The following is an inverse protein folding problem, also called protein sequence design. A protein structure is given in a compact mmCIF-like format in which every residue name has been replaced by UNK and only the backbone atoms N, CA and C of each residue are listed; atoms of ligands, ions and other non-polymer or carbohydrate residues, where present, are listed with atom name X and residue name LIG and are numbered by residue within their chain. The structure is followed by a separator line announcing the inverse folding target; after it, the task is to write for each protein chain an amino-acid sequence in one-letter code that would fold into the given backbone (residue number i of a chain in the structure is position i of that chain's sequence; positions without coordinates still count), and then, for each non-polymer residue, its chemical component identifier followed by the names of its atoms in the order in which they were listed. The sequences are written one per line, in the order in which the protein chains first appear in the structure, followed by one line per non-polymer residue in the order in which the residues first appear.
data_IF_189443646236
#
_entry.id   IF_189443646236
#
_cell.length_a   1.000
_cell.length_b   1.000
_cell.length_c   1.000
_cell.angle_alpha   90.00
_cell.angle_beta   90.00
_cell.angle_gamma   90.00
#
_symmetry.space_group_name_H-M   'P 1'
#
loop_
_entity.id
_entity.type
_entity.pdbx_description
1 polymer ?
#
# COMPACT_ATOMS: atom_id res chain seq x y z
N UNK A 1 -27.75 27.02 -7.78
CA UNK A 1 -27.89 25.85 -7.99
C UNK A 1 -27.19 24.52 -7.48
N UNK A 2 -27.19 23.97 -6.10
CA UNK A 2 -26.07 23.23 -5.57
C UNK A 2 -26.31 22.04 -6.20
N UNK A 3 -24.59 21.15 -6.48
CA UNK A 3 -24.92 19.03 -7.12
C UNK A 3 -24.66 18.70 -6.20
N UNK A 4 -26.51 18.39 -6.42
CA UNK A 4 -26.83 17.24 -5.30
C UNK A 4 -26.19 15.83 -5.39
N UNK A 5 -25.40 15.66 -6.50
CA UNK A 5 -24.33 14.49 -7.36
C UNK A 5 -23.60 13.81 -6.95
N UNK A 6 -22.52 14.71 -6.51
CA UNK A 6 -21.72 13.90 -5.73
C UNK A 6 -21.65 13.44 -4.67
N UNK A 7 -22.60 13.42 -3.52
CA UNK A 7 -22.53 12.65 -2.25
C UNK A 7 -22.97 11.33 -2.38
N UNK A 8 -24.18 10.65 -3.80
CA UNK A 8 -24.46 9.39 -3.82
C UNK A 8 -23.27 8.76 -4.65
N UNK A 9 -22.70 9.35 -5.38
CA UNK A 9 -21.02 8.31 -5.89
C UNK A 9 -20.23 8.00 -4.70
N UNK A 10 -19.71 8.98 -3.85
CA UNK A 10 -18.73 8.35 -2.50
C UNK A 10 -19.60 7.09 -1.56
N UNK A 11 -20.81 7.61 -1.46
CA UNK A 11 -21.34 6.68 -0.71
C UNK A 11 -21.60 5.78 -1.02
N UNK A 12 -21.33 5.10 -2.68
CA UNK A 12 -21.24 3.65 -3.24
C UNK A 12 -19.84 3.01 -3.13
N UNK A 13 -19.12 3.75 -3.32
CA UNK A 13 -17.61 3.49 -3.09
C UNK A 13 -17.48 3.13 -1.91
N UNK A 14 -17.62 3.68 -0.56
CA UNK A 14 -17.86 3.45 0.65
C UNK A 14 -18.48 2.05 0.82
N UNK A 15 -19.57 1.75 0.58
CA UNK A 15 -20.58 0.62 1.07
C UNK A 15 -20.01 -0.44 0.06
N UNK A 16 -19.47 -0.35 -1.13
CA UNK A 16 -18.12 -1.40 -1.36
C UNK A 16 -17.15 -1.42 -0.98
N UNK A 17 -16.59 -0.93 0.01
CA UNK A 17 -14.74 -0.89 0.64
C UNK A 17 -14.61 -1.51 1.33
N UNK A 18 -13.68 -2.73 1.28
CA UNK A 18 -13.46 -4.25 2.08
C UNK A 18 -13.59 -3.40 3.66
N UNK A 19 -13.97 -4.00 4.13
CA UNK A 19 -14.16 -3.63 5.51
C UNK A 19 -12.79 -4.52 6.46
N UNK A 20 -12.06 -3.59 6.86
CA UNK A 20 -10.37 -3.95 7.09
C UNK A 20 -9.99 -3.58 8.53
N UNK A 21 -9.88 -4.77 8.94
CA UNK A 21 -9.68 -4.85 10.63
C UNK A 21 -8.30 -5.14 10.66
N UNK A 22 -7.18 -4.18 10.85
CA UNK A 22 -6.05 -4.32 11.67
C UNK A 22 -5.36 -4.94 12.52
N UNK A 23 -4.96 -6.00 12.43
CA UNK A 23 -4.16 -6.65 13.38
C UNK A 23 -2.65 -6.59 13.50
N UNK A 24 -2.54 -6.49 15.30
CA UNK A 24 -1.14 -5.73 15.37
C UNK A 24 -0.17 -6.68 15.24
N UNK A 25 1.04 -5.94 15.27
CA UNK A 25 2.43 -6.82 14.60
C UNK A 25 2.94 -7.06 15.75
N UNK A 26 3.10 -8.19 16.19
CA UNK A 26 3.53 -9.41 17.26
C UNK A 26 4.91 -9.76 17.31
N UNK A 27 5.96 -9.37 16.33
CA UNK A 27 6.85 -9.45 16.01
C UNK A 27 7.73 -11.40 15.99
N UNK A 28 6.44 -11.85 15.57
CA UNK A 28 6.29 -13.46 15.24
C UNK A 28 6.67 -13.79 13.83
N UNK A 29 5.50 -12.68 13.31
CA UNK A 29 5.33 -12.97 11.79
C UNK A 29 6.75 -12.82 10.87
N UNK A 30 6.70 -13.54 10.18
CA UNK A 30 7.78 -13.32 9.00
C UNK A 30 7.48 -11.84 8.32
N UNK A 31 8.75 -11.34 8.11
CA UNK A 31 8.83 -9.88 7.24
C UNK A 31 7.85 -9.81 6.17
N UNK A 32 7.97 -11.31 5.33
CA UNK A 32 7.47 -11.42 4.07
C UNK A 32 5.85 -11.05 3.95
N UNK A 33 5.14 -11.30 5.14
CA UNK A 33 3.68 -11.98 5.82
C UNK A 33 3.23 -10.21 6.54
N UNK A 34 3.60 -10.07 6.91
CA UNK A 34 3.78 -8.44 7.55
C UNK A 34 3.46 -7.27 6.18
N UNK A 35 3.99 -7.54 4.90
CA UNK A 35 4.27 -6.59 4.38
C UNK A 35 2.46 -7.32 3.30
N UNK A 36 2.77 -8.32 3.03
CA UNK A 36 1.47 -8.89 2.39
C UNK A 36 -0.19 -8.58 3.15
N UNK A 37 0.06 -8.96 4.12
CA UNK A 37 -1.08 -9.02 4.91
C UNK A 37 -1.95 -8.22 5.74
N UNK A 38 -0.95 -7.00 6.86
CA UNK A 38 -0.74 -6.28 7.90
C UNK A 38 -1.32 -4.86 7.34
N UNK A 39 -0.81 -4.88 6.05
CA UNK A 39 -1.30 -3.18 5.35
C UNK A 39 -2.20 -3.10 4.44
N UNK A 40 -3.35 -3.35 4.54
CA UNK A 40 -4.83 -3.36 4.00
C UNK A 40 -5.69 -1.86 3.62
N UNK A 41 -4.89 -0.71 4.16
CA UNK A 41 -5.50 0.37 3.74
C UNK A 41 -4.25 1.37 2.92
N UNK A 42 -4.95 2.37 2.93
CA UNK A 42 -4.41 3.62 2.73
C UNK A 42 -2.45 3.10 2.09
N UNK A 43 -1.42 3.59 2.63
CA UNK A 43 -0.35 3.84 2.42
C UNK A 43 0.17 2.53 2.97
N UNK A 44 -0.03 1.59 3.13
CA UNK A 44 -0.06 -0.03 3.39
C UNK A 44 -0.56 -0.64 1.81
N UNK A 45 -1.56 0.18 0.95
CA UNK A 45 -1.47 -0.71 -0.77
C UNK A 45 -0.08 -0.22 -1.27
N UNK A 46 0.37 0.93 -0.97
CA UNK A 46 1.64 1.51 -1.91
C UNK A 46 2.75 0.74 -1.67
N UNK A 47 2.87 0.30 -0.57
CA UNK A 47 4.03 0.04 0.38
C UNK A 47 4.13 -1.66 -0.49
N UNK A 48 2.95 -2.42 -0.26
CA UNK A 48 2.67 -3.99 -0.80
C UNK A 48 2.72 -3.97 -2.39
N UNK A 49 2.25 -2.70 -3.21
CA UNK A 49 3.07 -2.49 -4.79
C UNK A 49 4.08 -2.36 -5.12
N UNK A 50 4.81 -1.55 -3.86
CA UNK A 50 6.47 -1.50 -4.23
C UNK A 50 7.67 -2.41 -4.01
N UNK A 51 6.78 -3.32 -2.78
CA UNK A 51 7.82 -4.22 -2.41
C UNK A 51 7.48 -5.50 -3.18
N UNK A 52 6.06 -5.51 -4.42
CA UNK A 52 5.97 -6.59 -5.56
C UNK A 52 6.96 -6.03 -6.37
N UNK A 53 6.74 -4.97 -7.23
CA UNK A 53 7.48 -4.87 -8.23
C UNK A 53 9.62 -4.47 -7.31
N UNK A 54 9.95 -4.15 -6.38
CA UNK A 54 11.12 -3.94 -6.07
C UNK A 54 11.69 -5.77 -6.08
N UNK A 55 11.09 -6.47 -5.60
CA UNK A 55 10.85 -8.03 -5.71
C UNK A 55 11.12 -8.42 -7.50
N UNK A 56 9.87 -8.25 -7.91
CA UNK A 56 10.01 -8.45 -9.27
C UNK A 56 11.51 -8.24 -10.25
N UNK A 57 12.03 -6.64 -9.79
CA UNK A 57 13.01 -6.21 -10.56
C UNK A 57 14.01 -6.84 -9.77
N UNK A 58 14.00 -7.33 -8.64
CA UNK A 58 15.34 -8.17 -8.24
C UNK A 58 15.44 -9.34 -8.41
N UNK A 59 14.43 -10.23 -9.58
CA UNK A 59 14.82 -11.59 -10.14
C UNK A 59 14.93 -11.32 -11.70
N UNK A 60 14.15 -10.41 -12.71
CA UNK A 60 14.32 -10.08 -13.71
C UNK A 60 15.52 -9.06 -14.05
N UNK A 61 16.23 -9.14 -15.50
CA UNK A 61 17.48 -8.15 -15.99
C UNK A 61 16.32 -6.35 -15.75
N UNK A 62 16.62 -6.15 -14.92
CA UNK A 62 16.29 -4.66 -14.95
C UNK A 62 17.37 -3.96 -14.98
N UNK A 63 17.50 -2.70 -15.23
CA UNK A 63 18.09 -1.48 -14.47
C UNK A 63 17.64 -0.50 -13.71
N UNK A 64 17.79 -0.42 -12.49
CA UNK A 64 17.10 0.08 -11.33
C UNK A 64 17.86 1.51 -11.58
N UNK A 65 16.81 2.47 -11.25
CA UNK A 65 17.54 3.99 -11.03
C UNK A 65 17.23 4.10 -9.66
N UNK A 66 17.91 4.34 -8.95
CA UNK A 66 18.10 4.76 -7.16
C UNK A 66 18.27 6.00 -6.95
N UNK A 67 17.41 6.80 -6.60
CA UNK A 67 17.55 8.48 -6.40
C UNK A 67 17.31 8.41 -4.44
N UNK A 68 17.96 8.81 -3.69
CA UNK A 68 18.06 9.35 -2.30
C UNK A 68 18.45 10.88 -2.25
N UNK A 69 17.08 11.28 -0.89
CA UNK A 69 17.67 12.77 -0.70
C UNK A 69 18.57 12.61 0.50
N UNK A 70 19.32 13.71 0.31
CA UNK A 70 20.34 13.58 1.56
C UNK A 70 19.92 13.27 3.06
N UNK A 71 18.53 13.16 3.17
CA UNK A 71 18.03 13.11 4.43
C UNK A 71 17.86 11.78 4.91
N UNK A 72 17.99 11.06 3.56
CA UNK A 72 18.31 9.40 3.67
C UNK A 72 19.96 8.83 3.46
N UNK A 73 20.84 9.24 3.35
CA UNK A 73 22.07 9.05 3.31
C UNK A 73 22.74 9.98 4.87
N UNK A 74 22.25 8.97 5.95
CA UNK A 74 23.27 9.59 7.43
C UNK A 74 24.95 9.61 7.05
#
# INVERSE_FOLDING_TARGET
MATRNGKQGVKRVFDRARDVHPTAITGKEKPADIIQAMFPAYVGRQERTAFELMRRASQDDTCTFLTMSGAMTP
#
